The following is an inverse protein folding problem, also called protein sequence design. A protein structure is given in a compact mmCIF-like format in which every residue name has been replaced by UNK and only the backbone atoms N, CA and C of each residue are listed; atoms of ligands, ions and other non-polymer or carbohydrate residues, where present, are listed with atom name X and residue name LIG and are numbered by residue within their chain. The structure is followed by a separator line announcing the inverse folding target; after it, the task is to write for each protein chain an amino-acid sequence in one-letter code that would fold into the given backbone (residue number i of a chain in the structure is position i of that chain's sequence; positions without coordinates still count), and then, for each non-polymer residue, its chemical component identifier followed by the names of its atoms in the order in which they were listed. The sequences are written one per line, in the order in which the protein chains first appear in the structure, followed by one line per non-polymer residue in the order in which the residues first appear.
data_IF_824145616445
#
_entry.id   IF_824145616445
#
_cell.length_a   1.000
_cell.length_b   1.000
_cell.length_c   1.000
_cell.angle_alpha   90.00
_cell.angle_beta   90.00
_cell.angle_gamma   90.00
#
_symmetry.space_group_name_H-M   'P 1'
#
loop_
_entity.id
_entity.type
_entity.pdbx_description
1 polymer ?
#
# COMPACT_ATOMS: atom_id res chain seq x y z
N UNK A 1 17.23 -1.08 4.25
CA UNK A 1 15.83 -0.39 3.63
C UNK A 1 16.65 0.67 3.77
N UNK A 2 16.31 1.56 2.33
CA UNK A 2 16.68 2.92 2.27
C UNK A 2 15.20 3.76 2.97
N UNK A 3 15.57 4.75 3.64
CA UNK A 3 14.54 5.67 3.59
C UNK A 3 14.79 7.23 3.93
N UNK A 4 13.68 7.78 4.05
CA UNK A 4 13.31 9.59 4.42
C UNK A 4 12.69 9.21 5.53
N UNK A 5 13.17 9.96 6.63
CA UNK A 5 12.32 10.15 7.66
C UNK A 5 12.48 11.70 8.33
N UNK A 6 11.22 12.37 8.64
CA UNK A 6 11.26 13.29 8.35
C UNK A 6 10.51 13.91 10.45
N UNK A 7 11.19 14.29 11.08
CA UNK A 7 10.61 14.33 12.35
C UNK A 7 9.38 14.96 12.80
N UNK A 8 8.87 14.75 13.86
CA UNK A 8 7.42 15.31 14.22
C UNK A 8 6.79 14.72 15.30
N UNK A 9 5.82 15.49 15.50
CA UNK A 9 4.80 15.14 16.91
C UNK A 9 4.18 13.78 16.01
N UNK A 10 3.27 12.95 17.26
CA UNK A 10 2.78 11.61 16.49
C UNK A 10 1.13 12.25 16.79
N UNK A 11 0.13 11.49 16.50
CA UNK A 11 0.23 10.55 15.56
C UNK A 11 1.51 10.64 14.25
N UNK A 12 2.48 9.56 13.88
CA UNK A 12 3.40 9.78 12.62
C UNK A 12 2.68 9.48 11.47
N UNK A 13 3.00 9.40 10.41
CA UNK A 13 2.59 8.69 9.24
C UNK A 13 3.40 8.26 8.36
N UNK A 14 3.15 6.85 8.31
CA UNK A 14 4.37 5.72 7.49
C UNK A 14 3.63 5.73 6.11
N UNK A 15 4.31 5.62 4.75
CA UNK A 15 4.28 5.76 3.07
C UNK A 15 4.53 4.56 2.84
N UNK A 16 3.58 3.35 2.75
CA UNK A 16 3.81 2.06 2.01
C UNK A 16 3.71 2.25 0.25
N UNK A 17 5.04 2.12 -0.73
CA UNK A 17 4.80 2.41 -2.33
C UNK A 17 4.02 0.82 -2.51
N UNK A 18 4.09 1.11 -3.69
CA UNK A 18 3.19 0.42 -5.11
C UNK A 18 4.64 -0.89 -5.68
N UNK A 19 4.12 -1.61 -6.23
CA UNK A 19 4.91 -2.67 -6.79
C UNK A 19 5.40 -1.60 -7.93
N UNK A 20 6.84 -2.05 -7.65
CA UNK A 20 8.07 -1.66 -8.69
C UNK A 20 7.78 -0.16 -8.26
N UNK A 21 7.75 0.83 -7.89
CA UNK A 21 8.15 2.29 -7.16
C UNK A 21 8.78 2.40 -6.29
N UNK A 22 8.96 3.65 -6.39
CA UNK A 22 9.98 4.03 -5.42
C UNK A 22 9.52 4.92 -4.02
N UNK A 23 10.08 5.58 -2.93
CA UNK A 23 9.92 6.25 -2.21
C UNK A 23 9.78 7.90 -2.54
N UNK A 24 10.34 8.08 -4.06
CA UNK A 24 10.51 9.14 -4.34
C UNK A 24 9.47 9.98 -5.41
N UNK A 25 8.33 8.85 -5.36
CA UNK A 25 7.24 9.20 -6.21
C UNK A 25 6.38 10.19 -5.61
N UNK A 26 5.21 10.73 -6.53
CA UNK A 26 4.64 12.09 -6.53
C UNK A 26 3.56 12.01 -4.87
N UNK A 27 3.20 10.68 -5.03
CA UNK A 27 2.01 10.83 -3.87
C UNK A 27 2.79 11.09 -2.25
N UNK A 28 4.01 10.18 -2.86
CA UNK A 28 4.85 9.95 -1.03
C UNK A 28 5.24 11.27 -0.74
N UNK A 29 6.34 12.16 -1.94
CA UNK A 29 6.53 13.85 -1.79
C UNK A 29 5.67 14.33 -1.52
N UNK A 30 3.92 14.62 -2.05
CA UNK A 30 3.28 15.49 -1.73
C UNK A 30 2.28 14.85 -0.11
N UNK A 31 2.47 13.79 -0.25
CA UNK A 31 2.00 13.55 1.46
C UNK A 31 2.86 13.79 2.61
N UNK A 32 4.47 13.86 2.47
CA UNK A 32 5.45 14.27 3.53
C UNK A 32 5.53 15.57 3.41
N UNK A 33 5.24 16.47 2.00
CA UNK A 33 5.26 18.01 2.33
C UNK A 33 4.32 18.61 3.31
N UNK A 34 2.79 17.89 2.93
CA UNK A 34 1.59 18.10 3.59
C UNK A 34 1.87 17.82 4.88
N UNK A 35 2.55 16.73 5.22
CA UNK A 35 2.27 16.24 7.26
C UNK A 35 3.00 17.01 7.83
N UNK A 36 4.48 17.46 6.49
CA UNK A 36 5.51 18.57 7.56
C UNK A 36 4.59 19.81 8.14
N UNK A 37 4.05 20.18 7.06
CA UNK A 37 3.42 21.29 7.22
C UNK A 37 2.11 21.12 8.79
N UNK A 38 1.96 20.16 8.93
CA UNK A 38 1.24 20.05 10.33
C UNK A 38 1.77 19.46 11.52
N UNK A 39 3.65 19.49 11.16
CA UNK A 39 4.32 19.59 12.27
C UNK A 39 4.25 17.76 12.70
N UNK A 40 3.46 17.04 11.79
CA UNK A 40 3.42 15.95 12.09
C UNK A 40 4.80 14.59 11.68
N UNK A 41 5.38 13.77 12.46
CA UNK A 41 6.57 12.98 11.87
C UNK A 41 5.81 12.14 10.14
N UNK A 42 7.10 11.90 9.71
CA UNK A 42 6.88 10.88 8.43
C UNK A 42 7.71 9.89 8.08
N UNK A 43 7.80 8.74 7.99
CA UNK A 43 8.46 7.79 7.19
C UNK A 43 7.98 7.66 5.74
N UNK A 44 8.83 7.26 4.82
CA UNK A 44 8.68 6.85 3.51
C UNK A 44 9.92 6.19 3.03
N UNK A 45 9.41 4.74 2.75
CA UNK A 45 10.78 4.00 2.46
C UNK A 45 10.93 3.23 1.24
N UNK A 46 11.86 2.42 0.54
CA UNK A 46 12.20 1.42 -0.42
C UNK A 46 12.14 -0.09 0.18
N UNK A 47 11.42 -0.89 -0.18
CA UNK A 47 11.72 -2.24 -0.20
C UNK A 47 12.63 -2.53 -0.72
N UNK A 48 13.05 -3.79 0.02
CA UNK A 48 14.22 -4.54 -0.18
C UNK A 48 14.13 -4.73 -1.93
N UNK A 49 14.97 -4.13 -3.09
CA UNK A 49 14.75 -4.63 -4.10
C UNK A 49 14.12 -3.36 -5.05
N UNK A 50 13.51 -2.38 -4.18
CA UNK A 50 13.03 -1.46 -4.08
C UNK A 50 14.16 -0.11 -5.09
N UNK A 51 13.96 0.71 -5.56
CA UNK A 51 14.19 2.29 -5.37
C UNK A 51 16.32 1.82 -4.95
N UNK A 52 16.48 2.55 -3.96
CA UNK A 52 17.64 2.89 -3.54
C UNK A 52 18.01 1.63 -2.53
N UNK A 53 16.70 0.70 -2.01
CA UNK A 53 17.29 -0.61 -1.14
C UNK A 53 18.04 -1.67 -1.91
N UNK A 54 18.79 -2.24 -0.86
CA UNK A 54 19.79 -3.43 -1.49
C UNK A 54 18.70 -4.11 -2.03
N UNK A 55 19.57 -5.42 -3.03
CA UNK A 55 18.32 -6.76 -2.89
C UNK A 55 18.13 -6.42 -4.53
N UNK A 56 17.60 -7.27 -5.42
CA UNK A 56 16.69 -7.36 -6.55
C UNK A 56 15.65 -7.91 -6.34
N UNK A 57 14.68 -6.58 -7.39
CA UNK A 57 13.52 -6.39 -7.32
C UNK A 57 12.80 -8.60 -7.86
N UNK A 58 13.36 -9.19 -8.67
CA UNK A 58 13.38 -10.48 -8.64
C UNK A 58 12.92 -11.06 -7.73
N UNK A 59 13.82 -11.27 -6.60
CA UNK A 59 14.00 -11.47 -4.84
C UNK A 59 12.70 -11.40 -4.47
N UNK A 60 11.68 -10.71 -4.65
CA UNK A 60 10.95 -10.01 -4.14
C UNK A 60 9.81 -10.78 -3.81
N UNK A 61 9.11 -11.12 -2.62
CA UNK A 61 7.79 -11.62 -2.21
C UNK A 61 6.91 -10.76 -1.35
N UNK A 62 5.94 -10.87 -1.19
CA UNK A 62 4.54 -10.14 -0.50
C UNK A 62 5.33 -10.18 0.91
N UNK A 63 5.70 -11.13 1.48
CA UNK A 63 6.17 -11.95 2.94
C UNK A 63 7.49 -11.06 3.23
N UNK A 64 8.17 -10.72 2.24
CA UNK A 64 9.88 -10.20 2.02
C UNK A 64 9.33 -8.25 2.40
N UNK A 65 8.40 -8.07 1.58
CA UNK A 65 8.06 -6.39 2.01
C UNK A 65 7.20 -6.42 2.90
N UNK A 66 6.16 -6.96 3.28
CA UNK A 66 5.35 -7.19 4.77
C UNK A 66 6.59 -6.79 6.07
N UNK A 67 7.38 -7.84 5.82
CA UNK A 67 8.44 -7.92 6.71
C UNK A 67 9.46 -6.61 6.85
N UNK A 68 9.81 -5.70 5.12
CA UNK A 68 10.50 -4.27 5.57
C UNK A 68 9.68 -3.54 5.68
N UNK A 69 8.34 -3.15 5.95
CA UNK A 69 7.13 -2.65 6.62
C UNK A 69 7.23 -2.78 7.90
N UNK A 70 7.23 -3.66 8.51
CA UNK A 70 7.45 -4.24 10.07
C UNK A 70 8.58 -3.64 10.65
N UNK A 71 9.66 -4.05 9.79
CA UNK A 71 11.02 -3.46 10.66
C UNK A 71 11.19 -1.59 10.60
N UNK A 72 10.48 -1.39 9.22
CA UNK A 72 10.71 0.02 9.39
C UNK A 72 9.69 0.38 10.54
N UNK A 73 8.44 0.32 10.87
CA UNK A 73 7.58 0.54 12.04
C UNK A 73 8.32 0.37 12.94
N UNK A 74 9.05 -1.06 13.48
CA UNK A 74 9.85 -1.35 14.85
C UNK A 74 10.76 -0.16 15.17
N UNK A 75 11.90 -0.06 13.96
CA UNK A 75 12.94 0.31 14.25
C UNK A 75 12.90 2.46 13.81
N UNK A 76 11.65 2.81 12.78
CA UNK A 76 12.07 4.26 12.94
C UNK A 76 10.71 4.83 13.04
N UNK A 77 10.21 4.21 13.52
CA UNK A 77 8.56 5.03 14.05
C UNK A 77 8.87 4.74 15.73
N UNK A 78 8.02 6.02 16.51
CA UNK A 78 7.24 5.29 18.00
C UNK A 78 6.26 5.91 17.98
N UNK A 79 5.54 5.00 18.86
CA UNK A 79 4.05 5.41 19.27
C UNK A 79 2.90 4.56 18.52
N UNK A 80 1.50 5.53 17.95
CA UNK A 80 0.71 5.72 17.06
C UNK A 80 1.13 6.19 16.25
N UNK A 81 0.87 5.67 14.85
CA UNK A 81 0.90 5.80 13.12
C UNK A 81 -0.67 5.64 12.65
N UNK A 82 -0.06 6.95 11.75
CA UNK A 82 -1.20 6.10 10.36
C UNK A 82 -0.71 6.10 9.41
N UNK A 83 -0.58 4.68 8.84
CA UNK A 83 -0.42 3.99 7.80
C UNK A 83 -0.93 4.28 6.44
N UNK A 84 -0.65 4.80 5.62
CA UNK A 84 -0.36 5.29 4.13
C UNK A 84 0.10 3.95 2.77
N UNK A 85 -0.76 2.80 2.18
CA UNK A 85 -0.44 2.18 1.31
C UNK A 85 -1.45 2.43 -0.27
N UNK A 86 -0.09 2.64 -1.20
CA UNK A 86 -0.59 2.76 -2.26
C UNK A 86 -0.81 1.59 -2.90
N UNK A 87 -1.39 1.31 -3.73
CA UNK A 87 -1.44 -0.41 -4.59
C UNK A 87 -1.01 -1.07 -3.51
N UNK A 88 0.43 -2.11 -4.46
CA UNK A 88 0.23 -3.29 -3.54
C UNK A 88 0.71 -2.46 -2.02
N UNK A 89 1.39 -1.91 -1.56
CA UNK A 89 1.38 -1.14 -0.75
C UNK A 89 -0.03 -1.21 0.23
N UNK A 90 -1.13 -0.72 -0.37
CA UNK A 90 -2.43 -1.11 0.73
C UNK A 90 -2.28 -2.73 1.08
N UNK A 91 -1.90 -3.50 0.16
CA UNK A 91 -1.86 -4.59 0.88
C UNK A 91 -1.20 -5.34 2.19
N UNK A 92 0.65 -4.58 1.59
CA UNK A 92 1.48 -4.08 3.11
C UNK A 92 0.94 -3.42 4.46
N UNK A 93 0.41 -2.53 3.81
CA UNK A 93 -0.61 -1.58 4.91
C UNK A 93 -0.72 -2.83 5.81
N UNK A 94 -1.88 -3.51 5.17
CA UNK A 94 -2.68 -4.24 6.03
C UNK A 94 -1.92 -5.44 6.85
N UNK A 95 -0.69 -6.07 6.57
CA UNK A 95 -0.32 -6.95 6.70
C UNK A 95 0.33 -6.61 7.86
N UNK A 96 1.30 -5.00 7.66
CA UNK A 96 1.43 -4.46 8.79
C UNK A 96 1.13 -4.15 10.26
N UNK A 97 -0.33 -3.62 9.71
CA UNK A 97 -1.13 -3.29 10.65
C UNK A 97 -1.98 -4.61 11.24
N UNK A 98 -1.56 -6.00 10.80
CA UNK A 98 -1.92 -7.31 11.48
C UNK A 98 -0.98 -7.56 12.37
N UNK A 99 0.32 -7.63 12.06
CA UNK A 99 1.71 -7.80 12.41
C UNK A 99 1.73 -6.97 13.98
N UNK A 100 1.15 -5.40 13.71
CA UNK A 100 1.45 -4.26 14.58
C UNK A 100 0.35 -3.47 15.16
N UNK A 101 -0.48 -4.23 15.72
CA UNK A 101 -1.97 -3.62 15.72
C UNK A 101 -1.77 -1.98 16.43
N UNK A 102 -1.02 -2.09 17.66
CA UNK A 102 -0.76 -1.28 18.44
C UNK A 102 -0.08 -0.09 17.96
N UNK A 103 0.70 -0.16 16.67
CA UNK A 103 0.99 1.10 15.33
C UNK A 103 0.26 1.71 14.53
N UNK A 104 -0.90 0.95 14.75
CA UNK A 104 -2.20 1.25 13.58
C UNK A 104 -2.86 2.06 14.14
N UNK A 105 -2.88 3.49 14.35
CA UNK A 105 -3.98 4.05 15.06
C UNK A 105 -4.80 4.43 13.41
N UNK A 106 -4.48 4.77 12.31
CA UNK A 106 -5.63 4.78 11.04
C UNK A 106 -5.48 4.49 9.95
N UNK A 107 -6.07 3.83 8.80
CA UNK A 107 -5.23 3.90 7.64
C UNK A 107 -5.60 4.60 6.78
N UNK A 108 -4.91 4.88 5.62
CA UNK A 108 -5.53 5.20 4.41
C UNK A 108 -4.81 4.39 2.87
N UNK A 109 -6.13 3.87 2.65
CA UNK A 109 -5.36 3.18 1.48
C UNK A 109 -5.76 3.76 -0.26
N UNK A 110 -5.47 4.05 -0.72
CA UNK A 110 -4.99 4.34 -2.17
C UNK A 110 -4.71 3.80 -3.32
N UNK A 111 -6.00 3.61 -3.98
CA UNK A 111 -6.12 2.60 -5.37
C UNK A 111 -5.46 1.05 -4.96
N UNK A 112 -5.62 0.64 -3.00
CA UNK A 112 -5.22 -0.76 -2.52
C UNK A 112 -5.47 -1.74 -3.14
N UNK A 113 -4.43 -2.76 -3.48
CA UNK A 113 -4.84 -4.01 -3.95
C UNK A 113 -3.97 -5.63 -3.06
N UNK A 114 -5.20 -5.52 -2.18
CA UNK A 114 -4.65 -6.95 -1.55
C UNK A 114 -5.14 -8.20 -2.44
N UNK A 115 -4.36 -8.73 -2.26
CA UNK A 115 -4.29 -10.38 -2.68
C UNK A 115 -4.12 -10.22 -4.21
N UNK A 116 -3.54 -9.23 -5.06
CA UNK A 116 -3.59 -8.96 -5.95
C UNK A 116 -2.80 -9.29 -7.07
N UNK A 117 -1.64 -10.40 -6.37
CA UNK A 117 -1.00 -11.27 -6.97
C UNK A 117 -1.51 -12.31 -7.40
N UNK A 118 -2.80 -12.89 -6.90
CA UNK A 118 -3.79 -13.89 -7.19
C UNK A 118 -5.01 -13.73 -7.77
N UNK A 119 -5.73 -12.65 -7.44
CA UNK A 119 -6.64 -11.90 -7.50
C UNK A 119 -6.60 -11.32 -9.21
N UNK A 120 -5.75 -10.71 -9.40
CA UNK A 120 -5.82 -9.59 -10.16
C UNK A 120 -4.52 -10.09 -11.37
N UNK A 121 -3.40 -10.24 -11.26
CA UNK A 121 -2.12 -11.28 -11.75
C UNK A 121 -2.30 -12.66 -12.22
N UNK A 122 -2.13 -13.84 -11.15
CA UNK A 122 -2.68 -15.20 -11.35
C UNK A 122 -3.81 -15.58 -12.47
N UNK A 123 -4.79 -14.97 -11.90
CA UNK A 123 -6.26 -14.66 -12.23
C UNK A 123 -6.34 -14.34 -13.76
N UNK A 124 -5.68 -13.23 -14.02
CA UNK A 124 -6.11 -12.78 -15.31
C UNK A 124 -4.55 -13.34 -16.58
N UNK A 125 -4.06 -14.11 -16.11
CA UNK A 125 -3.06 -14.94 -17.32
C UNK A 125 -3.96 -15.77 -17.68
N UNK A 126 -3.54 -16.10 -18.87
CA UNK A 126 -3.86 -17.52 -19.99
C UNK A 126 -3.34 -18.43 -19.57
N UNK A 127 -3.80 -19.71 -20.18
CA UNK A 127 -2.88 -20.91 -19.90
C UNK A 127 -1.49 -21.29 -19.86
N UNK A 128 -0.83 -20.46 -21.30
CA UNK A 128 0.42 -20.33 -21.82
C UNK A 128 1.43 -19.14 -20.66
N UNK A 129 0.64 -18.23 -20.53
CA UNK A 129 0.96 -17.43 -19.62
C UNK A 129 1.71 -17.95 -17.76
N UNK A 130 0.49 -18.92 -17.31
CA UNK A 130 1.01 -19.28 -16.24
C UNK A 130 1.58 -20.42 -16.47
N UNK A 131 1.57 -21.75 -17.55
CA UNK A 131 2.82 -22.81 -17.92
C UNK A 131 4.12 -22.19 -17.87
N UNK A 132 4.37 -20.73 -18.41
CA UNK A 132 5.34 -20.34 -18.46
C UNK A 132 5.89 -20.35 -17.32
N UNK A 133 5.31 -19.38 -16.33
CA UNK A 133 5.74 -18.82 -15.17
C UNK A 133 6.44 -20.26 -14.05
N UNK A 134 5.27 -21.42 -14.30
CA UNK A 134 5.70 -22.33 -13.61
C UNK A 134 7.12 -22.96 -14.45
N UNK A 135 7.06 -23.21 -15.49
CA UNK A 135 8.40 -23.86 -16.01
C UNK A 135 9.48 -23.17 -15.81
N UNK A 136 9.34 -21.89 -16.14
CA UNK A 136 10.81 -20.80 -16.56
C UNK A 136 10.64 -19.73 -15.16
N UNK A 137 9.86 -20.19 -14.27
CA UNK A 137 9.92 -19.14 -13.09
C UNK A 137 10.10 -17.97 -13.12
N UNK A 138 9.70 -17.14 -14.40
CA UNK A 138 9.23 -15.81 -14.08
C UNK A 138 8.68 -15.44 -16.13
N UNK A 139 7.84 -14.66 -16.18
CA UNK A 139 7.23 -13.71 -16.75
C UNK A 139 7.29 -12.35 -16.85
N UNK A 140 8.07 -11.79 -17.70
CA UNK A 140 8.14 -10.34 -18.13
C UNK A 140 7.13 -9.99 -18.67
N UNK A 141 5.87 -9.69 -18.12
CA UNK A 141 4.77 -8.54 -17.77
C UNK A 141 5.04 -7.19 -18.61
N UNK A 142 4.61 -6.97 -19.97
CA UNK A 142 4.67 -5.76 -20.68
C UNK A 142 4.43 -4.46 -19.75
N UNK A 143 4.57 -3.56 -19.85
CA UNK A 143 4.93 -2.52 -18.79
C UNK A 143 4.45 -0.77 -19.49
N UNK A 144 3.58 -0.33 -19.67
CA UNK A 144 3.43 1.35 -20.11
C UNK A 144 4.21 2.30 -19.06
N UNK A 145 4.77 1.67 -17.93
CA UNK A 145 6.16 2.85 -17.62
C UNK A 145 7.23 2.48 -17.78
N UNK A 146 7.64 1.91 -18.77
CA UNK A 146 9.17 1.58 -19.25
C UNK A 146 9.67 0.04 -19.08
N UNK A 147 10.49 -0.64 -18.31
CA UNK A 147 10.68 -2.23 -18.97
C UNK A 147 9.96 -3.23 -18.39
N UNK A 148 9.63 -4.10 -19.27
CA UNK A 148 9.05 -5.47 -18.56
C UNK A 148 9.10 -5.47 -17.17
N UNK A 149 8.19 -5.66 -16.36
CA UNK A 149 8.23 -6.12 -15.44
C UNK A 149 8.03 -7.87 -15.00
N UNK A 150 8.87 -8.14 -13.88
CA UNK A 150 9.40 -9.61 -13.75
C UNK A 150 8.13 -10.25 -12.67
N UNK A 151 7.07 -10.75 -13.16
CA UNK A 151 6.01 -11.36 -12.40
C UNK A 151 6.81 -13.20 -12.29
N UNK A 152 7.64 -13.70 -11.10
CA UNK A 152 7.85 -14.35 -10.68
C UNK A 152 7.06 -15.59 -9.84
N UNK A 153 7.63 -16.69 -10.43
CA UNK A 153 6.69 -18.13 -9.38
C UNK A 153 6.61 -17.67 -8.43
N UNK A 154 7.78 -17.59 -7.43
CA UNK A 154 7.87 -17.73 -5.91
C UNK A 154 6.84 -15.82 -5.53
N UNK A 155 7.04 -14.80 -6.46
CA UNK A 155 5.96 -13.81 -5.53
C UNK A 155 4.53 -14.16 -5.84
N UNK A 156 4.34 -14.93 -6.93
CA UNK A 156 2.75 -15.65 -6.77
C UNK A 156 2.09 -16.45 -5.74
N UNK A 157 3.21 -17.37 -5.47
CA UNK A 157 3.25 -18.70 -4.75
C UNK A 157 3.35 -18.83 -3.65
N UNK A 158 4.55 -17.57 -3.17
CA UNK A 158 4.38 -16.64 -1.54
C UNK A 158 3.59 -15.97 -1.32
N UNK A 159 2.33 -15.22 -2.17
CA UNK A 159 2.06 -14.17 -2.48
C UNK A 159 0.30 -14.91 -1.31
N UNK A 160 0.67 -16.34 -2.16
CA UNK A 160 -0.31 -16.71 -1.31
C UNK A 160 -0.77 -17.24 0.02
N UNK A 161 0.32 -17.03 0.57
CA UNK A 161 0.28 -17.11 2.34
C UNK A 161 -0.17 -16.68 2.95
N UNK A 162 -0.30 -15.26 1.89
CA UNK A 162 -0.78 -13.90 2.88
C UNK A 162 -2.41 -13.47 1.89
N UNK A 163 -3.14 -14.02 1.66
CA UNK A 163 -3.97 -13.68 1.35
C UNK A 163 -5.37 -13.24 2.52
N UNK A 164 -5.76 -12.12 2.14
CA UNK A 164 -6.28 -11.50 3.09
C UNK A 164 -8.21 -11.03 2.81
N UNK A 165 -8.01 -11.08 1.18
CA UNK A 165 -9.87 -11.28 0.74
C UNK A 165 -10.35 -12.72 1.42
N UNK A 166 -10.33 -13.74 1.53
CA UNK A 166 -11.04 -14.81 1.65
C UNK A 166 -11.17 -14.60 2.92
N UNK A 167 -11.19 -14.14 4.05
CA UNK A 167 -12.21 -13.58 5.31
C UNK A 167 -12.50 -12.41 5.67
N UNK A 168 -13.00 -12.20 7.46
CA UNK A 168 -12.42 -10.93 7.90
C UNK A 168 -11.13 -10.33 8.39
N UNK A 169 -10.93 -9.13 7.64
CA UNK A 169 -9.79 -8.86 8.31
C UNK A 169 -9.92 -8.20 9.44
N UNK A 170 -9.17 -8.93 10.27
CA UNK A 170 -9.74 -8.33 12.41
C UNK A 170 -8.57 -6.81 12.46
N UNK A 171 -9.06 -5.80 11.44
CA UNK A 171 -8.45 -4.66 12.12
C UNK A 171 -9.68 -3.50 12.35
N UNK A 172 -9.46 -2.64 13.57
CA UNK A 172 -10.54 -2.11 13.80
C UNK A 172 -10.00 -0.54 14.32
N UNK A 173 -9.14 -0.05 13.65
CA UNK A 173 -8.85 1.08 13.50
C UNK A 173 -9.40 2.03 12.20
N UNK A 174 -9.83 3.22 12.50
CA UNK A 174 -10.60 4.41 11.71
C UNK A 174 -9.55 3.79 10.37
N UNK A 175 -10.29 3.57 9.22
CA UNK A 175 -9.80 3.30 7.79
C UNK A 175 -10.41 4.46 6.77
N UNK A 176 -9.62 4.99 5.85
CA UNK A 176 -10.06 5.47 4.42
C UNK A 176 -9.98 4.68 3.30
N UNK A 177 -10.30 4.97 2.11
CA UNK A 177 -9.71 3.60 0.96
C UNK A 177 -10.50 5.29 -0.27
N UNK A 178 -9.42 5.47 -0.47
CA UNK A 178 -9.94 6.00 -2.21
C UNK A 178 -9.94 5.45 -3.53
N UNK A 179 -10.17 5.03 -4.06
CA UNK A 179 -10.55 4.57 -5.43
C UNK A 179 -10.82 5.50 -6.34
N UNK A 180 -9.68 4.71 -7.63
CA UNK A 180 -10.20 5.72 -9.26
C UNK A 180 -11.30 4.67 -9.94
N UNK A 181 -12.58 4.97 -10.65
CA UNK A 181 -13.11 4.45 -10.99
C UNK A 181 -12.78 3.97 -12.45
N UNK A 182 -11.81 4.77 -13.08
CA UNK A 182 -11.00 3.94 -14.23
C UNK A 182 -9.78 3.95 -13.96
N UNK A 183 -9.50 2.79 -12.74
CA UNK A 183 -8.49 1.91 -12.78
C UNK A 183 -8.78 1.01 -13.50
N UNK A 184 -7.31 0.94 -14.19
CA UNK A 184 -7.39 -0.46 -15.02
C UNK A 184 -6.83 -1.78 -14.69
N UNK A 185 -5.88 -0.97 -13.58
CA UNK A 185 -4.84 -1.82 -12.78
C UNK A 185 -5.93 -2.59 -11.70
N UNK A 186 -6.39 -2.08 -10.89
CA UNK A 186 -7.42 -2.34 -9.69
C UNK A 186 -8.92 -2.24 -9.61
N UNK A 187 -9.74 -2.70 -9.71
CA UNK A 187 -11.43 -2.83 -10.10
C UNK A 187 -12.03 -1.87 -9.40
N UNK A 188 -12.54 -1.04 -9.61
CA UNK A 188 -12.76 -0.13 -8.46
C UNK A 188 -13.73 -0.74 -7.49
N UNK A 189 -14.62 -1.57 -7.91
CA UNK A 189 -15.15 -2.74 -6.46
C UNK A 189 -14.65 -3.82 -6.08
N UNK A 190 -12.82 -3.56 -5.65
CA UNK A 190 -12.28 -4.08 -4.80
C UNK A 190 -12.36 -3.04 -3.86
N UNK A 191 -12.36 -1.75 -3.63
CA UNK A 191 -12.06 -1.21 -3.08
C UNK A 191 -13.35 -1.64 -1.82
N UNK A 192 -14.76 -1.54 -2.46
CA UNK A 192 -16.30 -2.07 -1.77
C UNK A 192 -15.88 -3.60 -1.37
N UNK A 193 -15.43 -4.49 -1.91
CA UNK A 193 -14.85 -5.67 -1.24
C UNK A 193 -13.89 -5.70 -0.21
N UNK A 194 -13.28 -4.76 -0.43
CA UNK A 194 -11.98 -5.21 1.08
C UNK A 194 -13.02 -4.02 2.47
N UNK A 195 -13.61 -2.91 2.12
CA UNK A 195 -14.65 -1.99 3.21
C UNK A 195 -15.11 -3.52 4.18
N UNK A 196 -16.01 -4.08 2.78
CA UNK A 196 -16.84 -5.54 3.77
C UNK A 196 -15.57 -6.43 4.58
N UNK A 197 -14.65 -6.68 4.02
CA UNK A 197 -13.60 -7.13 4.63
C UNK A 197 -13.21 -6.96 5.92
N UNK A 198 -12.88 -5.32 6.02
CA UNK A 198 -12.55 -5.13 7.54
C UNK A 198 -13.74 -5.28 8.66
N UNK A 199 -13.03 -5.33 9.90
CA UNK A 199 -13.92 -5.55 11.05
C UNK A 199 -14.02 -4.24 11.57
N UNK A 200 -13.34 -3.18 11.31
CA UNK A 200 -13.95 -1.88 11.40
C UNK A 200 -15.18 -1.24 11.22
N UNK A 201 -15.61 -0.52 12.36
CA UNK A 201 -17.40 0.07 11.74
C UNK A 201 -16.42 1.62 11.39
N UNK A 202 -15.65 2.18 11.45
CA UNK A 202 -15.15 3.84 10.87
C UNK A 202 -14.60 3.13 10.05
N UNK A 203 -15.14 3.18 8.47
CA UNK A 203 -14.80 2.65 7.14
C UNK A 203 -15.49 3.75 6.57
N UNK A 204 -14.76 4.70 5.67
CA UNK A 204 -15.11 5.64 4.53
C UNK A 204 -14.13 5.35 3.28
N UNK A 205 -15.10 5.25 2.31
CA UNK A 205 -14.72 4.63 0.94
C UNK A 205 -14.98 6.00 -0.10
N UNK A 206 -13.82 6.36 -0.86
CA UNK A 206 -14.10 7.29 -1.92
C UNK A 206 -14.05 6.73 -3.34
N UNK A 207 -14.82 6.98 -4.23
CA UNK A 207 -15.13 6.64 -4.88
C UNK A 207 -14.73 7.81 -6.05
N UNK A 208 -13.65 7.90 -6.79
CA UNK A 208 -13.02 9.08 -7.92
C UNK A 208 -13.90 9.03 -9.46
N UNK A 209 -14.83 8.82 -9.76
CA UNK A 209 -15.35 9.17 -11.26
C UNK A 209 -14.13 8.84 -12.26
N UNK A 210 -13.42 9.92 -12.32
CA UNK A 210 -12.11 10.03 -13.74
C UNK A 210 -10.96 9.62 -13.10
N UNK A 211 -11.08 9.32 -12.06
CA UNK A 211 -9.48 8.90 -11.47
C UNK A 211 -9.10 7.38 -12.14
N UNK A 212 -7.67 7.78 -12.31
CA UNK A 212 -7.09 6.17 -12.39
C UNK A 212 -6.58 5.77 -11.46
N UNK A 213 -5.49 4.58 -12.13
CA UNK A 213 -4.59 3.78 -10.62
C UNK A 213 -3.66 4.90 -9.58
N UNK A 214 -3.61 5.67 -10.53
CA UNK A 214 -1.84 6.61 -10.11
C UNK A 214 -2.60 7.83 -8.98
N UNK A 215 -3.84 8.13 -9.36
CA UNK A 215 -4.58 9.46 -8.43
C UNK A 215 -3.17 10.02 -7.89
N UNK A 216 -2.65 10.67 -9.00
CA UNK A 216 -1.24 11.65 -8.93
C UNK A 216 -1.58 13.03 -9.40
N UNK A 217 -2.69 13.34 -9.96
CA UNK A 217 -2.87 14.51 -10.50
C UNK A 217 -2.88 15.80 -9.40
N UNK A 218 -2.77 16.92 -9.23
CA UNK A 218 -3.87 18.40 -8.49
C UNK A 218 -4.46 17.98 -7.54
N UNK A 219 -5.41 17.70 -8.17
CA UNK A 219 -7.03 17.55 -7.48
C UNK A 219 -6.96 15.88 -6.84
N UNK A 220 -6.27 15.22 -7.35
CA UNK A 220 -6.28 13.65 -6.92
C UNK A 220 -5.48 14.19 -5.33
N UNK A 221 -4.26 14.69 -5.61
CA UNK A 221 -3.21 14.90 -4.63
C UNK A 221 -4.09 15.89 -3.45
N UNK A 222 -4.99 16.75 -3.64
CA UNK A 222 -5.60 17.07 -2.91
C UNK A 222 -6.41 16.74 -1.90
N UNK A 223 -7.22 15.75 -3.17
CA UNK A 223 -7.66 14.74 -1.74
C UNK A 223 -7.64 13.69 -0.98
N UNK A 224 -6.60 13.34 -1.64
CA UNK A 224 -5.87 12.51 -0.65
C UNK A 224 -4.88 13.27 0.69
N UNK A 225 -4.80 14.49 0.34
CA UNK A 225 -4.22 15.46 1.65
C UNK A 225 -5.15 15.77 2.51
N UNK A 226 -6.70 15.73 1.85
CA UNK A 226 -7.77 16.25 2.83
C UNK A 226 -8.41 14.54 3.83
N UNK A 227 -8.20 13.47 2.75
CA UNK A 227 -8.39 12.59 3.63
C UNK A 227 -7.78 11.92 5.06
N UNK A 228 -6.31 12.39 4.48
CA UNK A 228 -5.24 12.17 5.72
C UNK A 228 -5.21 13.37 6.64
N UNK A 229 -5.54 14.63 6.05
CA UNK A 229 -6.43 15.41 7.26
C UNK A 229 -7.21 14.81 8.30
N UNK A 230 -8.19 14.97 7.60
CA UNK A 230 -9.67 14.34 8.28
C UNK A 230 -9.12 13.08 9.40
N UNK A 231 -7.95 12.54 8.76
CA UNK A 231 -8.08 10.92 9.58
C UNK A 231 -7.06 11.30 10.43
N UNK A 232 -6.15 12.07 10.29
CA UNK A 232 -5.37 12.48 11.00
C UNK A 232 -5.56 13.36 12.16
N UNK A 233 -6.88 14.00 12.38
CA UNK A 233 -7.53 14.99 12.92
C UNK A 233 -8.29 14.23 13.80
N UNK A 234 -9.11 13.15 13.74
CA UNK A 234 -10.12 11.94 14.16
C UNK A 234 -9.02 11.06 15.13
N UNK A 235 -7.96 10.46 14.64
CA UNK A 235 -7.02 9.85 15.97
C UNK A 235 -6.40 10.83 16.90
N UNK A 236 -5.78 12.32 16.95
CA UNK A 236 -5.42 13.07 17.30
C UNK A 236 -6.63 13.02 18.62
N UNK A 237 -7.79 13.31 18.17
CA UNK A 237 -8.71 13.53 19.02
C UNK A 237 -9.27 11.99 19.74
N UNK A 238 -8.86 11.07 19.33
CA UNK A 238 -9.47 9.91 19.99
C UNK A 238 -7.89 9.88 21.47
N UNK A 239 -6.84 10.08 21.17
CA UNK A 239 -6.06 10.59 21.79
C UNK A 239 -5.89 11.25 23.24
N UNK A 240 -7.01 12.37 22.99
CA UNK A 240 -7.34 12.95 24.57
C UNK A 240 -8.41 12.48 25.30
#
# INVERSE_FOLDING_TARGET
IAYHRTPGRLPGVVFMGGFASDMTGTKAAALESFVRQRSNAFVRFDYQGHGQSSGHFRDGTIGQWSRDAVHVLDALTEGPQVLVGSSMGGWIMLLAALARPAHAAGMLGIAAAPDFTEDMLWAGFDAATRERIERDGVYEMPSDYGAPLPITRDLIHEGRSHLLMRGTIPLTCPVRLIQGMQDDEVPWDWALKLTERLQSEDVETVLIKHGDHRLSDGPDLDRLRYQLDRLLGHVEGVAT
#
